data_IF_522847717000
#
_entry.id   IF_522847717000
#
_cell.length_a   1.000
_cell.length_b   1.000
_cell.length_c   1.000
_cell.angle_alpha   90.00
_cell.angle_beta   90.00
_cell.angle_gamma   90.00
#
_symmetry.space_group_name_H-M   'P 1'
#
loop_
_entity.id
_entity.type
_entity.pdbx_description
1 polymer ?
#
# COMPACT_ATOMS: atom_id res chain seq x y z
N UNK A 1 -4.11 -6.25 11.34
CA UNK A 1 -4.57 -5.89 9.97
C UNK A 1 -5.83 -6.83 10.06
N UNK A 2 -6.71 -7.38 10.12
CA UNK A 2 -7.65 -7.87 9.61
C UNK A 2 -8.19 -8.71 8.62
N UNK A 3 -8.02 -7.99 7.54
CA UNK A 3 -8.27 -8.55 6.22
C UNK A 3 -6.99 -8.14 4.80
N UNK A 4 -6.72 -7.42 5.24
CA UNK A 4 -4.97 -7.06 4.55
C UNK A 4 -4.27 -8.33 4.78
N UNK A 5 -3.73 -8.94 4.01
CA UNK A 5 -2.46 -9.43 4.36
C UNK A 5 -1.29 -9.23 3.37
N UNK A 6 0.06 -9.26 3.84
CA UNK A 6 0.96 -8.19 3.36
C UNK A 6 1.93 -9.15 3.28
N UNK A 7 2.24 -8.73 1.93
CA UNK A 7 3.72 -9.28 1.43
C UNK A 7 4.70 -8.88 1.25
N UNK A 8 6.27 -8.66 1.47
CA UNK A 8 7.32 -7.79 1.38
C UNK A 8 8.31 -8.66 0.28
N UNK A 9 8.23 -7.95 -1.09
CA UNK A 9 9.01 -8.37 -2.16
C UNK A 9 10.39 -7.37 -2.30
N UNK A 10 12.15 -7.90 -1.87
CA UNK A 10 13.13 -6.96 -2.83
C UNK A 10 13.10 -7.31 -3.83
N UNK A 11 12.77 -6.07 -4.77
CA UNK A 11 13.49 -6.45 -6.24
C UNK A 11 14.91 -6.30 -5.84
N UNK A 12 16.06 -7.41 -7.24
CA UNK A 12 16.95 -7.14 -7.07
C UNK A 12 18.07 -5.49 -7.80
N UNK A 13 17.30 -4.71 -7.58
CA UNK A 13 17.50 -3.37 -8.05
C UNK A 13 17.60 -2.57 -6.29
N UNK A 14 17.20 -3.02 -4.88
CA UNK A 14 17.07 -2.65 -3.98
C UNK A 14 15.76 -1.61 -3.73
N UNK A 15 15.12 -2.05 -4.22
CA UNK A 15 13.71 -1.28 -3.86
C UNK A 15 12.65 -2.75 -3.55
N UNK A 16 12.18 -1.95 -2.15
CA UNK A 16 11.52 -2.95 -1.53
C UNK A 16 9.84 -2.49 -2.08
N UNK A 17 9.35 -3.75 -2.22
CA UNK A 17 7.82 -3.54 -2.60
C UNK A 17 7.25 -3.80 -1.73
N UNK A 18 5.74 -3.54 -1.19
CA UNK A 18 4.91 -4.09 -0.07
C UNK A 18 3.66 -3.91 -0.59
N UNK A 19 2.80 -5.41 -0.79
CA UNK A 19 1.80 -5.59 -1.44
C UNK A 19 0.76 -5.87 -0.67
N UNK A 20 -0.15 -5.61 -0.45
CA UNK A 20 -1.18 -6.02 0.49
C UNK A 20 -2.28 -6.42 -0.62
N UNK A 21 -2.85 -7.73 -0.13
CA UNK A 21 -3.94 -8.51 -1.00
C UNK A 21 -5.00 -8.68 0.40
N UNK A 22 -6.42 -8.37 -0.59
CA UNK A 22 -7.64 -9.08 0.30
C UNK A 22 -8.55 -9.56 -0.16
N UNK A 23 -8.15 -11.35 0.51
CA UNK A 23 -9.90 -11.56 -0.50
C UNK A 23 -10.88 -11.89 0.33
N UNK A 24 -11.62 -10.79 0.65
CA UNK A 24 -12.93 -10.86 1.06
C UNK A 24 -14.15 -10.91 0.58
N UNK A 25 -15.55 -11.11 1.36
CA UNK A 25 -16.59 -10.78 0.64
C UNK A 25 -16.85 -9.29 0.99
N UNK A 26 -18.55 -9.15 -0.06
CA UNK A 26 -18.57 -7.54 -0.76
C UNK A 26 -18.86 -6.94 0.66
N UNK A 27 -19.36 -7.65 1.74
CA UNK A 27 -20.25 -6.63 3.04
C UNK A 27 -18.78 -6.59 3.81
N UNK A 28 -17.17 -6.55 3.43
CA UNK A 28 -16.36 -6.44 4.37
C UNK A 28 -15.41 -5.15 3.78
N UNK A 29 -15.82 -4.69 2.64
CA UNK A 29 -15.27 -3.79 1.30
C UNK A 29 -14.78 -2.64 1.86
N UNK A 30 -15.94 -2.18 3.19
CA UNK A 30 -15.76 -1.00 3.92
C UNK A 30 -15.04 -1.11 4.66
N UNK A 31 -14.90 -2.23 5.55
CA UNK A 31 -13.79 -2.66 6.50
C UNK A 31 -12.68 -2.43 6.08
N UNK A 32 -12.34 -3.38 4.66
CA UNK A 32 -10.42 -3.34 3.92
C UNK A 32 -10.15 -1.67 3.74
N UNK A 33 -11.22 -1.38 3.37
CA UNK A 33 -10.88 0.38 2.79
C UNK A 33 -10.76 1.03 3.58
N UNK A 34 -11.45 1.14 5.25
CA UNK A 34 -10.47 1.71 6.23
C UNK A 34 -8.98 1.17 6.88
N UNK A 35 -8.96 0.24 6.54
CA UNK A 35 -7.84 -0.79 6.73
C UNK A 35 -6.55 -0.55 5.28
N UNK A 36 -7.07 0.05 4.41
CA UNK A 36 -6.05 0.63 3.58
C UNK A 36 -6.05 2.03 3.76
N UNK A 37 -6.48 2.80 4.13
CA UNK A 37 -6.75 4.38 4.41
C UNK A 37 -5.60 4.42 5.43
N UNK A 38 -5.80 3.61 7.09
CA UNK A 38 -4.76 3.48 7.96
C UNK A 38 -3.48 3.65 7.49
N UNK A 39 -3.18 2.60 6.61
CA UNK A 39 -1.94 2.05 6.03
C UNK A 39 -1.11 3.45 4.89
N UNK A 40 -2.10 4.06 4.20
CA UNK A 40 -1.91 5.40 3.38
C UNK A 40 -1.62 6.60 4.05
N UNK A 41 -2.66 6.75 5.21
CA UNK A 41 -2.30 7.72 6.29
C UNK A 41 -0.37 7.67 7.09
N UNK A 42 -0.77 6.18 7.64
CA UNK A 42 0.82 6.24 7.82
C UNK A 42 1.94 6.56 7.19
N UNK A 43 1.65 6.33 5.70
CA UNK A 43 2.12 6.57 5.11
C UNK A 43 3.32 7.82 4.84
N UNK A 44 2.03 8.80 4.14
CA UNK A 44 2.16 9.90 3.80
C UNK A 44 2.62 10.55 5.15
N UNK A 45 2.39 10.15 6.61
CA UNK A 45 2.93 10.79 7.50
C UNK A 45 4.76 10.59 8.12
N UNK A 46 4.82 9.15 7.61
CA UNK A 46 5.95 8.89 7.55
C UNK A 46 6.96 9.17 7.35
N UNK A 47 6.58 9.58 5.67
CA UNK A 47 7.12 10.00 4.74
C UNK A 47 7.18 11.45 3.84
N UNK A 48 6.86 12.54 4.69
CA UNK A 48 6.37 13.66 3.87
C UNK A 48 6.93 14.11 2.41
N UNK A 49 6.20 14.42 1.62
CA UNK A 49 7.18 14.90 0.52
C UNK A 49 7.82 14.25 -0.17
N UNK A 50 7.80 12.53 0.11
CA UNK A 50 8.68 11.68 -0.75
C UNK A 50 7.48 10.77 -1.76
N UNK A 51 6.62 10.99 -1.46
CA UNK A 51 5.48 10.35 -2.54
C UNK A 51 5.68 10.90 -4.03
N UNK A 52 6.54 10.16 -4.93
CA UNK A 52 5.93 10.78 -6.27
C UNK A 52 6.37 9.03 -6.95
N UNK A 53 6.36 8.98 -8.53
CA UNK A 53 6.78 7.76 -9.12
C UNK A 53 7.96 7.91 -8.79
N UNK A 54 8.59 6.67 -9.00
CA UNK A 54 9.75 6.09 -9.13
C UNK A 54 11.05 6.71 -9.93
N UNK A 55 9.84 7.19 -11.18
CA UNK A 55 10.69 7.85 -11.79
C UNK A 55 10.84 9.36 -12.00
N UNK A 56 10.26 10.13 -11.37
CA UNK A 56 9.92 11.32 -11.40
C UNK A 56 11.26 11.90 -9.32
N UNK A 57 12.03 10.88 -9.58
CA UNK A 57 12.59 10.88 -8.23
C UNK A 57 11.82 10.58 -6.96
N UNK A 58 10.63 10.04 -6.74
CA UNK A 58 10.02 9.80 -5.38
C UNK A 58 10.36 8.10 -4.62
N UNK A 59 10.67 8.60 -3.65
CA UNK A 59 11.31 7.63 -2.60
C UNK A 59 9.66 6.48 -2.67
N UNK A 60 8.65 6.59 -2.63
CA UNK A 60 7.42 5.72 -2.90
C UNK A 60 6.47 5.88 -3.29
N UNK A 61 5.35 5.01 -3.71
CA UNK A 61 4.51 5.31 -4.44
C UNK A 61 2.92 4.27 -4.12
N UNK A 62 2.04 4.76 -4.46
CA UNK A 62 0.99 3.22 -3.92
C UNK A 62 0.21 3.24 -5.07
N UNK A 63 -0.08 2.11 -5.76
CA UNK A 63 -1.20 1.23 -6.67
C UNK A 63 -2.28 1.00 -6.00
N UNK A 64 -3.66 1.25 -5.99
CA UNK A 64 -4.70 0.62 -5.54
C UNK A 64 -5.69 0.10 -6.69
N UNK A 65 -5.50 -1.18 -6.85
CA UNK A 65 -6.18 -1.89 -7.75
C UNK A 65 -7.47 -2.56 -7.13
N UNK A 66 -8.89 -2.50 -7.81
CA UNK A 66 -9.79 -3.54 -6.93
C UNK A 66 -10.48 -3.97 -8.23
N UNK A 67 -10.76 -5.33 -7.95
CA UNK A 67 -11.74 -6.35 -8.64
C UNK A 67 -12.67 -6.79 -9.11
#
# INVERSE_FOLDING_TARGET
MRYLDFDYSEDGHGCGNFEAMASIQPIHVAAVELEIKHVLDWAHTAFPGLQAPLDEDGEWDFDLQEQ
#
